data_IF_153802567236
#
_entry.id   IF_153802567236
#
_cell.length_a   1.000
_cell.length_b   1.000
_cell.length_c   1.000
_cell.angle_alpha   90.00
_cell.angle_beta   90.00
_cell.angle_gamma   90.00
#
_symmetry.space_group_name_H-M   'P 1'
#
loop_
_entity.id
_entity.type
_entity.pdbx_description
1 polymer ?
#
# COMPACT_ATOMS: atom_id res chain seq x y z
N UNK A 1 0.49 -46.21 -1.61
CA UNK A 1 1.21 -45.56 -2.42
C UNK A 1 0.62 -44.24 -2.65
N UNK A 2 1.15 -43.28 -2.47
CA UNK A 2 0.73 -41.87 -2.53
C UNK A 2 0.50 -41.51 -4.38
N UNK A 3 -1.31 -41.63 -4.63
CA UNK A 3 -1.40 -41.63 -5.74
C UNK A 3 -1.17 -40.24 -6.12
N UNK A 4 -0.94 -39.33 -7.80
CA UNK A 4 -0.95 -38.44 -8.15
C UNK A 4 -2.21 -37.90 -8.10
N UNK A 5 -3.42 -38.67 -8.02
CA UNK A 5 -4.51 -37.95 -8.14
C UNK A 5 -5.00 -37.81 -6.63
N UNK A 6 -4.12 -38.36 -5.51
CA UNK A 6 -4.58 -37.98 -4.35
C UNK A 6 -4.08 -36.73 -4.05
N UNK A 7 -3.07 -36.42 -4.46
CA UNK A 7 -1.86 -34.97 -4.70
C UNK A 7 -2.84 -33.77 -5.07
N UNK A 8 -3.45 -34.20 -6.32
CA UNK A 8 -4.22 -33.20 -7.24
C UNK A 8 -5.58 -32.88 -6.73
N UNK A 9 -6.12 -33.94 -6.18
CA UNK A 9 -7.19 -33.76 -5.05
C UNK A 9 -7.22 -32.62 -3.76
N UNK A 10 -5.90 -33.02 -3.12
CA UNK A 10 -5.77 -32.49 -2.19
C UNK A 10 -5.24 -30.52 -2.29
N UNK A 11 -4.93 -30.61 -3.36
CA UNK A 11 -4.54 -29.56 -4.47
C UNK A 11 -5.72 -28.66 -4.58
N UNK A 12 -6.47 -29.05 -5.29
CA UNK A 12 -7.80 -28.81 -5.96
C UNK A 12 -8.41 -28.36 -4.61
N UNK A 13 -8.62 -29.06 -3.62
CA UNK A 13 -9.57 -28.91 -2.25
C UNK A 13 -8.67 -27.28 -1.49
N UNK A 14 -7.59 -27.48 -1.40
CA UNK A 14 -7.06 -26.53 -1.05
C UNK A 14 -7.64 -24.63 -2.17
N UNK A 15 -7.06 -25.10 -3.23
CA UNK A 15 -7.78 -23.73 -4.37
C UNK A 15 -8.71 -23.59 -4.27
N UNK A 16 -9.98 -24.72 -3.62
CA UNK A 16 -11.36 -24.12 -3.84
C UNK A 16 -11.29 -23.41 -2.27
N UNK A 17 -10.61 -23.95 -1.28
CA UNK A 17 -10.98 -23.76 0.10
C UNK A 17 -10.45 -21.78 0.24
N UNK A 18 -9.26 -22.27 -0.72
CA UNK A 18 -8.99 -20.43 -0.68
C UNK A 18 -9.96 -19.33 -1.33
N UNK A 19 -10.49 -19.63 -2.91
CA UNK A 19 -11.02 -19.16 -3.74
C UNK A 19 -12.45 -19.03 -2.89
N UNK A 20 -13.01 -19.99 -2.35
CA UNK A 20 -14.24 -19.65 -0.91
C UNK A 20 -14.49 -18.87 0.51
N UNK A 21 -12.91 -19.02 0.59
CA UNK A 21 -12.50 -17.82 1.54
C UNK A 21 -12.73 -16.31 1.22
N UNK A 22 -11.67 -15.93 -0.11
CA UNK A 22 -11.85 -15.06 -0.49
C UNK A 22 -13.18 -14.36 -1.08
N UNK A 23 -14.17 -15.49 -1.88
CA UNK A 23 -15.70 -14.89 -1.54
C UNK A 23 -16.61 -14.62 -0.76
N UNK A 24 -15.78 -15.28 0.35
CA UNK A 24 -16.52 -14.77 2.07
C UNK A 24 -16.03 -13.52 2.59
N UNK A 25 -14.93 -13.20 2.01
CA UNK A 25 -14.37 -11.92 2.61
C UNK A 25 -14.42 -10.56 1.84
N UNK A 26 -15.04 -9.64 2.11
CA UNK A 26 -15.80 -8.38 1.67
C UNK A 26 -14.46 -7.64 2.16
N UNK A 27 -13.59 -7.42 0.84
CA UNK A 27 -12.27 -6.69 1.21
C UNK A 27 -11.51 -6.14 0.11
N UNK A 28 -12.01 -5.22 -0.57
CA UNK A 28 -11.26 -4.54 -2.05
C UNK A 28 -9.79 -4.54 -2.15
N UNK A 29 -8.80 -4.60 -0.58
CA UNK A 29 -7.54 -4.46 -0.88
C UNK A 29 -6.30 -5.60 -0.67
N UNK A 30 -7.10 -6.33 0.66
CA UNK A 30 -5.80 -7.42 1.15
C UNK A 30 -6.32 -8.39 1.17
N UNK A 31 -5.61 -9.79 0.64
CA UNK A 31 -6.20 -11.03 0.76
C UNK A 31 -6.65 -11.47 1.74
N UNK A 32 -7.81 -12.35 2.24
CA UNK A 32 -8.36 -12.39 3.17
C UNK A 32 -7.42 -13.57 4.17
N UNK A 33 -6.78 -13.97 3.65
CA UNK A 33 -5.77 -14.82 4.21
C UNK A 33 -4.80 -14.11 5.22
N UNK A 34 -4.44 -12.60 4.75
CA UNK A 34 -3.47 -11.81 5.00
C UNK A 34 -3.83 -10.97 6.24
N UNK A 35 -4.99 -10.54 6.31
CA UNK A 35 -6.20 -10.02 6.76
C UNK A 35 -6.25 -10.57 8.49
N UNK A 36 -6.59 -11.54 7.99
CA UNK A 36 -7.60 -12.60 9.29
C UNK A 36 -6.71 -13.59 9.34
N UNK A 37 -5.72 -13.49 10.22
CA UNK A 37 -5.08 -14.92 10.81
C UNK A 37 -5.70 -16.29 10.78
N UNK A 38 -7.06 -16.54 11.53
CA UNK A 38 -8.04 -17.33 11.49
C UNK A 38 -8.03 -17.99 10.12
N UNK A 39 -8.53 -17.46 8.89
CA UNK A 39 -8.25 -18.13 7.85
C UNK A 39 -7.48 -19.19 7.47
N UNK A 40 -6.55 -18.73 8.13
CA UNK A 40 -4.94 -20.30 7.57
C UNK A 40 -5.60 -21.44 9.07
N UNK A 41 -5.90 -21.08 9.93
CA UNK A 41 -6.11 -22.48 11.11
C UNK A 41 -7.56 -22.88 10.54
N UNK A 42 -8.47 -22.24 9.60
CA UNK A 42 -9.85 -23.22 8.59
C UNK A 42 -9.22 -24.10 7.78
N UNK A 43 -8.07 -23.02 6.65
CA UNK A 43 -7.73 -23.77 5.77
C UNK A 43 -6.85 -25.38 6.19
N UNK A 44 -5.96 -24.74 7.38
CA UNK A 44 -5.07 -26.13 7.95
C UNK A 44 -5.41 -27.27 8.46
N UNK A 45 -7.13 -26.66 8.73
CA UNK A 45 -8.41 -27.93 9.41
C UNK A 45 -8.70 -28.64 8.72
N UNK A 46 -9.09 -27.81 7.69
CA UNK A 46 -9.90 -28.72 6.30
C UNK A 46 -8.79 -29.53 5.31
N UNK A 47 -7.47 -29.20 5.37
CA UNK A 47 -6.59 -30.19 4.93
C UNK A 47 -6.36 -31.15 5.64
N UNK A 48 -6.26 -31.00 6.73
CA UNK A 48 -6.14 -32.02 8.14
C UNK A 48 -7.28 -33.03 7.45
N UNK A 49 -8.44 -32.60 7.88
CA UNK A 49 -9.57 -32.97 7.52
C UNK A 49 -9.13 -34.45 5.66
N UNK A 50 -8.77 -33.83 4.67
CA UNK A 50 -8.89 -33.64 3.49
C UNK A 50 -8.00 -35.17 3.32
N UNK A 51 -6.88 -34.74 4.25
CA UNK A 51 -5.36 -35.64 4.22
C UNK A 51 -6.11 -36.80 5.02
N UNK A 52 -6.82 -36.67 6.03
CA UNK A 52 -7.32 -37.84 7.11
C UNK A 52 -8.15 -38.57 6.04
N UNK A 53 -9.16 -38.33 5.34
CA UNK A 53 -9.71 -38.78 4.38
C UNK A 53 -9.24 -39.76 3.09
N UNK A 54 -8.05 -38.81 2.92
CA UNK A 54 -7.56 -39.55 1.56
C UNK A 54 -6.77 -40.74 2.33
N UNK A 55 -6.28 -40.75 3.18
CA UNK A 55 -5.25 -42.27 4.25
C UNK A 55 -6.63 -43.09 4.10
N UNK A 56 -7.55 -42.78 4.59
CA UNK A 56 -8.65 -43.86 5.02
C UNK A 56 -8.79 -44.24 3.78
N UNK A 57 -9.31 -43.33 2.52
CA UNK A 57 -9.66 -44.19 1.45
C UNK A 57 -8.76 -45.25 1.11
N UNK A 58 -7.00 -44.86 0.72
CA UNK A 58 -6.13 -45.55 0.99
C UNK A 58 -6.33 -46.73 1.46
N UNK A 59 -6.22 -46.80 3.06
CA UNK A 59 -6.61 -48.03 3.92
C UNK A 59 -7.61 -48.95 3.25
N UNK A 60 -8.91 -48.11 3.38
CA UNK A 60 -9.61 -49.08 2.53
C UNK A 60 -9.96 -50.20 1.50
N UNK A 61 -8.31 -49.08 0.23
CA UNK A 61 -8.18 -50.34 -1.07
C UNK A 61 -7.32 -51.11 -0.19
N UNK A 62 -6.64 -50.69 0.30
CA UNK A 62 -5.63 -51.88 0.68
C UNK A 62 -6.26 -52.77 1.74
N UNK A 63 -7.10 -52.46 2.53
CA UNK A 63 -8.09 -53.70 3.18
C UNK A 63 -8.54 -54.23 1.77
N UNK A 64 -9.45 -53.60 0.94
CA UNK A 64 -10.03 -54.47 -0.50
C UNK A 64 -9.07 -55.27 -1.22
N UNK A 65 -8.01 -55.23 -1.25
CA UNK A 65 -7.12 -55.77 -1.85
C UNK A 65 -6.58 -57.27 -1.37
N UNK A 66 -6.09 -56.63 0.23
CA UNK A 66 -6.14 -57.85 1.01
C UNK A 66 -7.31 -59.03 1.11
N UNK A 67 -8.41 -58.19 1.42
CA UNK A 67 -9.62 -59.29 1.40
C UNK A 67 -10.19 -60.02 -0.31
N UNK A 68 -9.37 -59.57 -1.20
CA UNK A 68 -9.69 -61.03 -2.22
C UNK A 68 -9.23 -62.05 -2.16
N UNK A 69 -9.11 -62.66 -3.63
CA UNK A 69 -8.87 -64.35 -3.34
C UNK A 69 -7.45 -63.53 -4.28
N UNK A 70 -7.03 -64.83 -4.46
CA UNK A 70 -5.36 -64.89 -5.20
C UNK A 70 -5.94 -64.41 -6.71
N UNK A 71 -6.49 -64.93 -7.33
CA UNK A 71 -7.52 -65.09 -8.70
C UNK A 71 -7.90 -63.46 -8.80
N UNK A 72 -8.93 -63.19 -8.05
CA UNK A 72 -9.52 -61.59 -7.55
C UNK A 72 -8.43 -60.63 -7.70
N UNK A 73 -7.25 -60.99 -6.99
CA UNK A 73 -6.25 -59.45 -6.97
C UNK A 73 -5.26 -59.11 -8.34
N UNK A 74 -5.15 -60.37 -9.14
CA UNK A 74 -4.21 -60.38 -10.43
C UNK A 74 -5.31 -59.79 -11.01
N UNK A 75 -6.57 -59.70 -11.12
CA UNK A 75 -7.86 -58.64 -12.08
C UNK A 75 -7.93 -57.75 -11.79
N UNK A 76 -7.48 -57.37 -10.07
CA UNK A 76 -7.46 -55.81 -9.54
C UNK A 76 -6.19 -55.32 -10.24
N UNK A 77 -5.18 -55.71 -10.19
CA UNK A 77 -4.09 -55.59 -10.48
C UNK A 77 -3.53 -55.02 -12.19
N UNK A 78 -4.49 -55.57 -12.98
CA UNK A 78 -4.64 -55.76 -14.00
C UNK A 78 -5.61 -54.64 -14.76
N UNK A 79 -6.55 -54.21 -14.08
CA UNK A 79 -7.41 -53.19 -13.82
C UNK A 79 -6.90 -51.65 -13.31
N UNK A 80 -6.45 -51.68 -12.27
CA UNK A 80 -5.25 -50.63 -11.66
C UNK A 80 -4.04 -50.42 -12.78
N UNK A 81 -3.39 -51.11 -13.63
CA UNK A 81 -2.97 -50.77 -14.29
C UNK A 81 -3.51 -50.59 -16.07
N UNK A 82 -4.17 -50.78 -16.55
CA UNK A 82 -5.30 -50.36 -17.42
C UNK A 82 -5.73 -48.80 -17.08
N UNK A 83 -6.03 -48.55 -15.86
CA UNK A 83 -6.46 -47.49 -15.65
C UNK A 83 -5.96 -46.50 -15.71
N UNK A 84 -4.00 -46.87 -14.97
CA UNK A 84 -2.94 -45.97 -15.43
C UNK A 84 -2.93 -45.43 -16.94
N UNK A 85 -2.59 -46.43 -17.38
CA UNK A 85 -2.55 -46.22 -19.12
C UNK A 85 -3.41 -45.32 -19.56
N UNK A 86 -4.46 -45.37 -19.20
CA UNK A 86 -5.57 -44.75 -19.50
C UNK A 86 -5.58 -43.83 -19.17
N UNK A 87 -5.42 -42.59 -18.14
CA UNK A 87 -5.57 -41.96 -17.03
C UNK A 87 -5.31 -40.65 -17.44
N UNK A 88 -4.30 -40.35 -18.66
CA UNK A 88 -4.23 -38.68 -19.49
C UNK A 88 -4.43 -39.22 -20.87
N UNK A 89 -5.02 -40.41 -21.81
CA UNK A 89 -5.48 -40.47 -22.68
C UNK A 89 -5.72 -39.82 -23.62
N UNK A 90 -7.00 -38.96 -22.63
CA UNK A 90 -7.94 -38.19 -23.56
C UNK A 90 -6.65 -36.78 -23.42
N UNK A 91 -5.85 -36.12 -22.89
CA UNK A 91 -5.29 -35.18 -22.94
C UNK A 91 -4.40 -35.47 -24.04
N UNK A 92 -3.57 -36.51 -24.53
CA UNK A 92 -3.08 -36.76 -25.61
C UNK A 92 -4.00 -36.66 -26.29
N UNK A 93 -4.97 -37.42 -26.59
CA UNK A 93 -6.12 -37.19 -28.18
C UNK A 93 -6.27 -35.99 -28.43
N UNK A 94 -6.40 -34.91 -27.02
CA UNK A 94 -6.86 -33.62 -27.43
C UNK A 94 -5.54 -33.08 -27.97
N UNK A 95 -4.48 -33.09 -27.66
CA UNK A 95 -3.35 -32.57 -27.99
C UNK A 95 -3.01 -33.08 -29.62
N UNK A 96 -3.37 -34.51 -29.69
CA UNK A 96 -2.82 -35.07 -30.95
C UNK A 96 -3.74 -34.29 -32.14
N UNK A 97 -5.50 -34.24 -31.59
CA UNK A 97 -6.24 -33.33 -32.31
C UNK A 97 -5.87 -31.87 -32.69
N UNK A 98 -5.44 -31.23 -31.82
CA UNK A 98 -5.22 -30.14 -32.11
C UNK A 98 -3.94 -29.67 -32.99
N UNK A 99 -2.71 -30.80 -33.16
CA UNK A 99 -2.18 -31.06 -34.02
C UNK A 99 -2.32 -30.58 -35.41
N UNK A 100 -3.57 -31.73 -35.63
CA UNK A 100 -3.98 -31.89 -37.00
C UNK A 100 -3.83 -33.46 -37.47
N UNK A 101 -3.70 -34.37 -37.40
CA UNK A 101 -3.89 -35.84 -37.64
C UNK A 101 -4.37 -36.11 -38.77
N UNK A 102 -3.20 -35.57 -40.02
CA UNK A 102 -3.61 -35.98 -41.33
C UNK A 102 -2.20 -37.20 -42.00
N UNK A 103 -2.83 -38.09 -42.72
CA UNK A 103 -1.86 -38.93 -43.41
C UNK A 103 -0.40 -38.89 -43.79
N UNK A 104 0.63 -38.99 -43.26
CA UNK A 104 1.83 -38.55 -44.03
C UNK A 104 1.95 -38.47 -45.10
N UNK A 105 1.48 -37.95 -46.32
CA UNK A 105 2.03 -38.11 -47.86
C UNK A 105 3.41 -38.10 -47.45
N UNK A 106 3.92 -38.53 -48.86
CA UNK A 106 5.88 -38.49 -49.17
C UNK A 106 5.75 -37.19 -49.32
N UNK A 107 6.71 -36.08 -49.10
CA UNK A 107 7.06 -35.16 -49.17
C UNK A 107 7.20 -34.67 -50.69
N UNK A 108 7.69 -35.72 -51.52
CA UNK A 108 7.52 -35.52 -53.00
C UNK A 108 5.78 -35.01 -53.29
N UNK A 109 5.04 -35.43 -52.90
CA UNK A 109 3.53 -35.33 -53.14
C UNK A 109 3.14 -33.75 -53.06
N UNK A 110 3.53 -33.75 -51.94
CA UNK A 110 2.91 -32.12 -51.63
C UNK A 110 3.97 -30.61 -51.79
N UNK A 111 4.99 -31.13 -52.30
CA UNK A 111 5.58 -30.41 -52.78
C UNK A 111 5.11 -29.62 -54.15
N UNK A 112 5.52 -28.00 -54.06
CA UNK A 112 4.45 -27.07 -55.21
C UNK A 112 5.77 -27.25 -56.06
N UNK A 113 5.49 -26.87 -57.35
CA UNK A 113 6.22 -26.88 -58.39
C UNK A 113 7.25 -25.88 -58.60
N UNK A 114 7.17 -24.88 -57.72
CA UNK A 114 8.15 -23.96 -58.25
C UNK A 114 9.29 -24.20 -57.52
N UNK A 115 10.58 -23.65 -57.64
CA UNK A 115 11.84 -23.60 -56.75
C UNK A 115 12.08 -22.03 -56.48
N UNK A 116 12.45 -21.89 -55.13
CA UNK A 116 13.08 -20.42 -55.12
C UNK A 116 14.42 -20.20 -54.34
N UNK A 117 15.65 -20.58 -55.20
CA UNK A 117 17.00 -20.74 -54.70
C UNK A 117 17.32 -21.76 -53.66
N UNK A 118 16.91 -23.08 -54.28
CA UNK A 118 16.70 -24.32 -53.74
C UNK A 118 15.84 -24.57 -52.63
N UNK A 119 14.91 -23.62 -52.35
CA UNK A 119 13.84 -23.64 -51.23
C UNK A 119 12.67 -24.23 -52.09
N UNK A 120 11.86 -25.40 -51.70
CA UNK A 120 10.40 -25.69 -52.32
C UNK A 120 9.72 -25.63 -50.83
N UNK A 121 8.24 -25.02 -51.27
CA UNK A 121 7.19 -25.31 -50.64
C UNK A 121 6.38 -26.21 -50.28
N UNK A 122 5.75 -27.01 -49.19
CA UNK A 122 4.93 -27.59 -48.66
C UNK A 122 3.53 -27.35 -48.77
N UNK A 123 2.56 -27.77 -49.63
CA UNK A 123 1.31 -27.48 -49.68
C UNK A 123 0.76 -28.28 -48.50
N UNK A 124 0.66 -28.32 -46.99
CA UNK A 124 0.52 -28.33 -45.86
C UNK A 124 -1.18 -27.46 -45.27
N UNK A 125 -1.85 -28.64 -44.75
CA UNK A 125 -2.82 -27.40 -44.03
C UNK A 125 -2.13 -27.15 -42.64
N UNK A 126 -3.10 -26.26 -42.69
CA UNK A 126 -2.78 -25.16 -41.59
C UNK A 126 -3.31 -25.89 -39.92
N UNK A 127 -2.47 -26.04 -38.67
CA UNK A 127 -2.55 -26.37 -37.36
C UNK A 127 -4.09 -26.26 -37.11
N UNK A 128 -5.00 -27.09 -36.50
CA UNK A 128 -6.17 -26.95 -36.06
C UNK A 128 -6.27 -25.51 -34.78
N UNK A 129 -5.20 -26.27 -34.38
CA UNK A 129 -5.40 -24.97 -32.84
C UNK A 129 -4.67 -23.41 -33.12
N UNK A 130 -3.53 -23.42 -33.93
CA UNK A 130 -3.25 -22.24 -35.09
C UNK A 130 -5.04 -21.93 -35.68
N UNK A 131 -5.77 -22.32 -36.41
CA UNK A 131 -6.96 -21.99 -36.88
C UNK A 131 -7.81 -20.94 -36.02
N UNK A 132 -8.06 -21.82 -34.96
CA UNK A 132 -8.64 -21.82 -33.86
C UNK A 132 -8.37 -20.40 -32.98
N UNK A 133 -6.96 -20.32 -32.96
CA UNK A 133 -6.38 -19.12 -32.36
C UNK A 133 -6.83 -17.85 -33.32
N UNK A 134 -6.42 -18.29 -34.54
CA UNK A 134 -6.93 -17.31 -35.33
C UNK A 134 -9.05 -16.58 -35.51
N UNK A 135 -9.18 -17.38 -35.41
CA UNK A 135 -10.84 -17.31 -34.61
C UNK A 135 -11.10 -16.71 -33.87
N UNK A 136 -10.49 -16.92 -32.59
CA UNK A 136 -10.42 -16.11 -31.61
C UNK A 136 -10.64 -14.89 -31.35
N UNK A 137 -8.85 -14.93 -31.85
CA UNK A 137 -8.64 -12.91 -31.70
C UNK A 137 -9.46 -12.23 -32.54
N UNK A 138 -10.31 -12.96 -33.89
CA UNK A 138 -11.19 -12.24 -34.43
C UNK A 138 -12.95 -12.01 -33.53
N UNK A 139 -13.09 -12.96 -32.89
CA UNK A 139 -14.27 -13.23 -31.76
C UNK A 139 -14.00 -11.71 -30.85
N UNK A 140 -12.41 -11.86 -30.39
CA UNK A 140 -12.69 -11.02 -29.17
C UNK A 140 -12.36 -9.42 -29.96
N UNK A 141 -11.43 -9.40 -31.16
CA UNK A 141 -11.87 -7.86 -32.08
C UNK A 141 -12.93 -7.47 -32.07
N UNK A 142 -14.52 -8.32 -32.00
CA UNK A 142 -15.71 -8.05 -32.30
C UNK A 142 -16.33 -7.58 -30.69
N UNK A 143 -15.74 -8.42 -29.83
CA UNK A 143 -16.83 -7.73 -28.88
C UNK A 143 -15.71 -6.54 -27.54
N UNK A 144 -14.24 -6.68 -28.44
CA UNK A 144 -13.59 -5.14 -27.60
C UNK A 144 -13.92 -3.72 -28.10
N UNK A 145 -14.52 -4.27 -29.86
CA UNK A 145 -15.03 -3.16 -30.35
C UNK A 145 -16.70 -2.71 -30.13
N UNK A 146 -17.52 -3.95 -29.93
CA UNK A 146 -18.80 -3.76 -29.56
C UNK A 146 -18.58 -2.89 -27.96
N UNK A 147 -18.17 -3.33 -27.08
CA UNK A 147 -17.78 -2.81 -25.65
C UNK A 147 -17.56 -1.06 -25.70
N UNK A 148 -15.92 -0.75 -26.41
CA UNK A 148 -15.37 0.30 -25.86
C UNK A 148 -16.44 1.28 -27.59
N UNK A 149 -16.84 0.97 -28.31
CA UNK A 149 -16.85 1.94 -29.76
C UNK A 149 -18.44 1.67 -29.95
N UNK A 150 -19.41 1.17 -29.59
CA UNK A 150 -20.52 0.97 -29.71
C UNK A 150 -21.59 1.68 -28.65
N UNK A 151 -20.85 0.82 -27.23
CA UNK A 151 -21.46 0.60 -25.79
C UNK A 151 -20.46 2.06 -24.96
N UNK A 152 -19.81 2.25 -25.55
CA UNK A 152 -19.06 3.73 -25.39
C UNK A 152 -18.62 3.71 -23.56
N UNK A 153 -18.21 2.27 -23.55
CA UNK A 153 -17.08 1.70 -21.76
C UNK A 153 -16.67 3.00 -21.46
N UNK A 154 -15.93 2.93 -20.51
CA UNK A 154 -14.86 3.89 -19.90
C UNK A 154 -14.12 4.28 -20.84
N UNK A 155 -13.49 5.63 -20.70
CA UNK A 155 -12.00 6.39 -21.79
C UNK A 155 -11.33 5.96 -20.87
N UNK A 156 -9.82 6.16 -21.57
CA UNK A 156 -8.32 6.46 -20.48
C UNK A 156 -8.69 7.42 -19.79
N UNK A 157 -9.12 8.68 -20.31
CA UNK A 157 -8.91 9.59 -19.13
C UNK A 157 -10.28 9.48 -17.94
N UNK A 158 -11.12 8.71 -17.86
CA UNK A 158 -11.90 8.23 -16.57
C UNK A 158 -11.15 7.24 -15.90
N UNK A 159 -11.00 6.31 -16.79
CA UNK A 159 -9.49 5.99 -15.80
C UNK A 159 -8.42 6.08 -15.19
N UNK A 160 -7.76 6.89 -15.64
CA UNK A 160 -6.73 8.19 -15.13
C UNK A 160 -7.55 8.57 -13.41
N UNK A 161 -8.26 9.47 -14.11
CA UNK A 161 -9.34 9.51 -12.70
C UNK A 161 -9.49 8.88 -11.51
N UNK A 162 -10.68 8.04 -12.02
CA UNK A 162 -10.87 6.68 -11.29
C UNK A 162 -9.69 5.88 -10.33
N UNK A 163 -8.27 6.28 -10.95
CA UNK A 163 -6.87 5.87 -10.44
C UNK A 163 -6.41 6.53 -9.51
N UNK A 164 -6.43 7.85 -9.81
CA UNK A 164 -5.77 8.95 -9.01
C UNK A 164 -6.86 9.42 -7.66
N UNK A 165 -8.30 9.14 -8.06
CA UNK A 165 -9.13 8.95 -6.96
C UNK A 165 -8.86 8.10 -5.59
N UNK A 166 -8.68 6.93 -6.58
CA UNK A 166 -8.17 5.43 -5.74
C UNK A 166 -6.78 5.96 -4.73
N UNK A 167 -5.53 6.60 -5.05
CA UNK A 167 -4.49 6.61 -5.17
C UNK A 167 -4.79 7.89 -4.16
N UNK A 168 -5.92 8.93 -4.10
CA UNK A 168 -5.43 10.14 -2.95
C UNK A 168 -6.52 9.41 -1.44
N UNK A 169 -7.26 8.60 -2.12
CA UNK A 169 -7.77 7.77 -0.69
C UNK A 169 -6.89 7.31 0.02
N UNK A 170 -5.99 6.60 -0.64
CA UNK A 170 -5.03 5.53 0.29
C UNK A 170 -3.98 6.68 0.45
N UNK A 171 -3.16 7.53 -0.13
CA UNK A 171 -2.80 8.63 0.76
C UNK A 171 -3.03 9.30 1.83
N UNK A 172 -4.30 9.22 2.24
CA UNK A 172 -5.42 10.05 3.04
C UNK A 172 -5.45 9.17 4.11
N UNK A 173 -5.38 7.81 4.01
CA UNK A 173 -5.53 7.13 5.16
C UNK A 173 -3.94 6.73 5.51
N UNK A 174 -3.01 6.96 4.55
CA UNK A 174 -1.82 6.51 4.71
C UNK A 174 -1.26 7.87 5.64
N UNK A 175 -1.85 8.45 5.24
CA UNK A 175 -1.88 10.13 6.65
C UNK A 175 -1.97 10.16 7.77
N UNK A 176 -3.31 9.56 8.22
CA UNK A 176 -3.81 9.32 9.26
C UNK A 176 -3.36 8.75 9.93
N UNK A 177 -2.55 7.67 9.55
CA UNK A 177 -1.68 6.49 10.54
C UNK A 177 -0.14 7.13 10.70
N UNK A 178 0.24 8.24 9.61
CA UNK A 178 1.55 8.39 9.65
C UNK A 178 2.25 9.84 10.49
N UNK A 179 1.67 9.76 11.89
CA UNK A 179 2.48 10.79 12.67
C UNK A 179 3.89 11.42 12.46
N UNK A 180 4.35 10.50 11.71
CA UNK A 180 5.91 10.76 11.51
C UNK A 180 6.18 11.34 10.49
N UNK A 181 5.14 12.26 9.72
CA UNK A 181 5.38 12.79 8.03
C UNK A 181 5.33 14.58 8.47
N UNK A 182 5.79 15.48 9.21
CA UNK A 182 5.05 16.49 9.55
C UNK A 182 6.00 17.31 8.83
N UNK A 183 5.82 18.16 7.95
CA UNK A 183 6.21 19.14 7.36
C UNK A 183 6.18 20.52 7.34
N UNK A 184 6.60 21.84 6.81
CA UNK A 184 6.04 22.72 7.33
C UNK A 184 4.56 23.26 6.81
N UNK A 185 4.51 22.61 6.03
CA UNK A 185 3.23 22.58 5.40
C UNK A 185 2.44 22.11 6.32
N UNK A 186 2.71 21.31 6.89
CA UNK A 186 1.70 19.99 7.78
C UNK A 186 1.60 20.28 9.17
N UNK A 187 2.53 20.81 9.84
CA UNK A 187 2.82 20.87 10.85
C UNK A 187 1.93 21.28 11.50
N UNK A 188 1.20 21.08 12.65
CA UNK A 188 0.12 21.55 13.81
C UNK A 188 0.70 22.02 15.25
N UNK A 189 0.22 23.43 16.49
CA UNK A 189 0.88 23.29 17.17
C UNK A 189 0.12 21.69 18.08
N UNK A 190 1.03 21.28 18.91
CA UNK A 190 0.97 19.66 19.47
C UNK A 190 0.50 20.59 21.06
N UNK A 191 -0.51 20.21 21.35
CA UNK A 191 -0.84 20.70 22.94
C UNK A 191 -0.83 19.61 23.45
N UNK A 192 -0.50 18.28 23.21
CA UNK A 192 -0.79 17.35 24.46
C UNK A 192 0.08 16.96 25.21
N UNK A 193 0.11 16.76 26.33
CA UNK A 193 1.17 16.91 27.44
C UNK A 193 2.44 15.82 27.09
N UNK A 194 1.99 14.70 26.59
CA UNK A 194 2.97 13.95 26.36
C UNK A 194 3.87 14.43 24.91
N UNK A 195 3.50 14.84 24.19
CA UNK A 195 3.93 15.92 22.96
C UNK A 195 4.89 17.07 23.40
N UNK A 196 4.86 17.56 24.42
CA UNK A 196 4.83 18.98 25.25
C UNK A 196 6.24 18.55 26.23
N UNK A 197 6.34 17.54 26.58
CA UNK A 197 7.30 16.73 27.46
C UNK A 197 8.47 15.55 26.57
N UNK A 198 7.83 15.60 25.79
CA UNK A 198 8.70 15.02 24.53
C UNK A 198 9.98 16.27 24.03
N UNK A 199 8.99 17.47 24.00
CA UNK A 199 9.59 18.47 23.05
C UNK A 199 10.32 19.27 24.50
N UNK A 200 10.09 19.38 25.44
CA UNK A 200 11.01 19.78 26.77
C UNK A 200 12.32 19.01 26.49
N UNK A 201 12.01 17.66 26.73
CA UNK A 201 13.37 16.89 26.75
C UNK A 201 14.25 17.23 25.95
N UNK A 202 13.67 17.27 24.29
CA UNK A 202 14.71 17.64 23.30
C UNK A 202 15.45 18.63 23.54
N UNK A 203 14.74 20.03 23.35
CA UNK A 203 14.93 21.15 24.38
C UNK A 203 15.93 21.53 25.37
N UNK A 204 15.74 20.55 26.40
CA UNK A 204 17.10 20.12 27.41
C UNK A 204 18.16 19.62 26.86
N UNK A 205 17.60 19.09 25.74
CA UNK A 205 19.42 18.20 25.22
C UNK A 205 19.97 19.45 24.38
N UNK A 206 19.36 19.51 23.33
CA UNK A 206 19.54 20.15 21.96
C UNK A 206 19.69 22.03 22.66
N UNK A 207 18.55 22.68 22.82
CA UNK A 207 18.80 23.82 22.75
C UNK A 207 19.13 24.78 24.06
N UNK A 208 19.53 24.41 25.14
CA UNK A 208 19.31 25.02 26.23
C UNK A 208 21.05 25.85 26.55
N UNK A 209 21.90 25.24 25.99
CA UNK A 209 23.17 25.43 25.77
C UNK A 209 23.23 27.04 25.37
N UNK A 210 22.02 27.78 24.52
CA UNK A 210 22.09 28.60 23.49
C UNK A 210 21.10 29.56 24.07
N UNK A 211 19.92 28.85 24.29
CA UNK A 211 18.93 29.56 24.55
C UNK A 211 18.37 29.62 26.43
N UNK A 212 19.18 29.06 26.94
CA UNK A 212 18.76 28.87 28.50
C UNK A 212 17.83 27.66 28.93
N UNK A 213 17.88 27.67 29.72
CA UNK A 213 17.07 26.18 30.58
C UNK A 213 15.31 26.99 30.37
N UNK A 214 15.17 27.59 30.95
CA UNK A 214 13.84 28.83 31.02
C UNK A 214 13.46 29.43 29.47
N UNK A 215 14.26 29.51 28.53
CA UNK A 215 13.98 30.06 27.21
C UNK A 215 14.38 31.40 27.32
N UNK A 216 15.23 31.79 28.70
CA UNK A 216 15.44 33.45 28.82
C UNK A 216 16.48 34.13 27.53
N UNK A 217 17.08 32.85 27.01
CA UNK A 217 18.16 33.90 25.43
C UNK A 217 19.36 33.96 25.94
N UNK A 218 20.71 33.65 25.48
CA UNK A 218 21.98 33.70 26.05
C UNK A 218 22.71 34.30 24.62
N UNK A 219 23.27 32.87 24.41
CA UNK A 219 23.85 32.71 23.02
C UNK A 219 22.88 33.09 22.19
N UNK A 220 21.85 32.78 22.09
CA UNK A 220 20.48 32.58 21.22
C UNK A 220 19.66 33.97 21.68
N UNK A 221 18.70 34.13 20.08
CA UNK A 221 17.64 34.73 20.94
C UNK A 221 16.75 34.73 22.80
N UNK A 222 15.78 35.02 23.46
CA UNK A 222 14.88 34.82 24.16
C UNK A 222 13.78 34.45 23.00
N UNK A 223 13.33 33.11 23.71
CA UNK A 223 11.97 32.79 23.48
C UNK A 223 11.12 32.87 23.74
N UNK A 224 10.87 33.66 24.64
CA UNK A 224 9.76 33.81 25.99
C UNK A 224 8.66 35.08 25.57
N UNK A 225 9.43 36.36 24.64
CA UNK A 225 8.82 37.50 24.39
C UNK A 225 7.77 36.82 23.03
N UNK A 226 7.15 38.02 22.97
CA UNK A 226 6.34 38.57 21.64
C UNK A 226 7.63 38.43 20.20
N UNK A 227 8.74 38.94 20.38
CA UNK A 227 9.41 39.38 19.18
C UNK A 227 10.12 38.41 18.87
N UNK A 228 9.85 37.96 17.40
CA UNK A 228 10.76 36.94 16.61
C UNK A 228 11.23 37.87 15.91
N UNK A 229 12.82 37.23 15.41
CA UNK A 229 13.49 37.11 14.26
C UNK A 229 13.27 36.81 12.77
N UNK A 230 12.61 35.46 12.54
CA UNK A 230 12.63 34.97 11.94
C UNK A 230 10.60 34.14 11.44
N UNK A 231 9.71 35.16 12.46
CA UNK A 231 8.49 34.55 12.58
C UNK A 231 7.96 33.95 13.38
N UNK A 232 7.06 33.72 14.54
CA UNK A 232 6.44 33.57 15.83
C UNK A 232 5.53 31.87 15.28
N UNK A 233 4.95 31.74 14.02
CA UNK A 233 4.25 31.08 14.09
C UNK A 233 4.71 29.44 14.62
N UNK A 234 3.96 28.63 14.49
CA UNK A 234 4.38 26.93 14.71
C UNK A 234 5.53 26.54 13.50
N UNK A 235 4.98 27.00 12.25
CA UNK A 235 5.28 26.67 10.68
C UNK A 235 6.94 27.50 11.03
N UNK A 236 6.90 28.94 11.18
CA UNK A 236 8.61 29.51 11.54
C UNK A 236 8.89 29.16 12.05
N UNK A 237 8.68 28.34 13.20
CA UNK A 237 9.48 28.12 14.64
C UNK A 237 9.79 26.33 13.92
N UNK A 238 8.94 25.59 13.50
CA UNK A 238 9.46 24.51 13.00
C UNK A 238 10.44 24.49 11.93
N UNK A 239 10.23 25.69 10.92
CA UNK A 239 11.26 25.76 9.92
C UNK A 239 12.52 26.48 9.92
N UNK A 240 12.40 26.72 11.02
CA UNK A 240 13.89 27.56 11.82
C UNK A 240 14.55 26.28 12.47
N UNK A 241 13.94 25.30 12.97
CA UNK A 241 14.48 24.13 13.48
C UNK A 241 14.74 23.25 12.37
N UNK A 242 14.15 22.97 11.81
CA UNK A 242 14.00 22.24 10.86
C UNK A 242 15.71 22.36 9.44
N UNK A 243 15.68 23.47 9.14
CA UNK A 243 16.08 24.21 7.80
C UNK A 243 17.59 25.58 8.71
N UNK A 244 17.39 25.28 9.86
CA UNK A 244 18.37 26.34 11.08
C UNK A 244 18.01 27.87 10.61
N UNK A 245 18.90 28.74 11.64
CA UNK A 245 18.56 30.10 11.52
C UNK A 245 19.19 30.86 10.54
N UNK A 246 19.60 32.06 10.73
CA UNK A 246 20.04 33.12 9.43
C UNK A 246 21.98 32.93 9.75
N UNK A 247 22.10 32.33 7.88
CA UNK A 247 23.08 32.36 7.73
C UNK A 247 24.54 32.84 8.61
N UNK A 248 25.26 32.41 9.61
CA UNK A 248 26.57 32.59 9.98
C UNK A 248 26.05 33.29 11.40
N UNK A 249 24.85 32.97 11.74
CA UNK A 249 24.27 32.88 13.27
C UNK A 249 24.61 31.59 14.21
N UNK A 250 24.72 31.12 14.16
CA UNK A 250 25.20 29.45 14.74
C UNK A 250 23.98 28.70 15.18
N UNK A 251 22.81 28.99 14.84
CA UNK A 251 21.71 28.14 14.85
C UNK A 251 21.65 26.85 14.17
N UNK A 252 22.04 25.84 14.23
CA UNK A 252 22.42 24.71 12.97
C UNK A 252 20.79 23.68 12.62
N UNK A 253 21.20 23.20 11.46
CA UNK A 253 19.81 22.71 11.01
C UNK A 253 19.25 21.11 11.71
N UNK A 254 18.14 21.48 12.25
CA UNK A 254 18.38 19.66 13.31
C UNK A 254 17.59 18.70 12.00
N UNK A 255 17.11 19.52 11.01
CA UNK A 255 16.36 17.97 10.20
C UNK A 255 17.50 16.71 9.92
N UNK A 256 18.57 16.99 10.18
CA UNK A 256 19.22 15.20 10.04
C UNK A 256 19.64 14.67 11.20
N UNK A 257 19.14 15.20 12.14
CA UNK A 257 19.23 14.62 13.65
C UNK A 257 18.26 14.20 14.28
N UNK A 258 16.73 15.27 14.22
CA UNK A 258 15.81 15.21 14.56
C UNK A 258 14.66 14.50 13.72
N UNK A 259 13.61 13.48 14.01
CA UNK A 259 12.59 13.16 13.19
C UNK A 259 11.70 14.71 12.93
N UNK A 260 10.45 14.17 11.88
CA UNK A 260 9.84 15.34 11.68
C UNK A 260 8.85 15.52 12.96
N UNK A 261 8.31 14.58 13.41
CA UNK A 261 7.44 14.73 14.41
C UNK A 261 8.45 15.20 15.91
N UNK A 262 9.41 15.03 15.85
CA UNK A 262 10.18 15.16 17.16
C UNK A 262 10.29 17.14 17.41
N UNK A 263 10.78 17.73 15.68
CA UNK A 263 10.88 18.88 15.12
C UNK A 263 9.42 19.40 16.05
N UNK A 264 8.07 18.91 15.49
CA UNK A 264 7.19 19.68 15.92
C UNK A 264 6.89 19.89 17.62
N UNK A 265 7.41 18.52 17.97
CA UNK A 265 7.16 18.51 19.46
C UNK A 265 8.04 19.64 20.21
N UNK A 266 9.53 19.80 20.36
CA UNK A 266 10.17 20.73 20.35
C UNK A 266 9.79 22.46 20.18
N UNK A 267 9.14 22.39 18.46
CA UNK A 267 8.43 23.77 17.98
C UNK A 267 7.85 24.42 18.78
N UNK A 268 6.46 23.06 19.36
CA UNK A 268 5.18 23.04 19.93
C UNK A 268 5.44 23.54 21.41
N UNK A 269 6.49 23.53 22.18
CA UNK A 269 7.29 23.39 23.42
C UNK A 269 8.24 24.83 23.43
N UNK A 270 8.48 25.11 22.36
CA UNK A 270 8.91 26.54 21.92
C UNK A 270 8.02 27.55 22.58
N UNK A 271 7.17 27.60 21.71
CA UNK A 271 5.70 28.31 21.76
C UNK A 271 5.01 28.25 23.53
N UNK A 272 5.05 27.05 24.12
CA UNK A 272 4.76 26.95 25.16
C UNK A 272 5.87 27.82 26.30
N UNK A 273 6.46 28.32 25.99
CA UNK A 273 7.44 28.98 26.83
C UNK A 273 7.01 30.45 26.54
N UNK A 274 6.32 30.87 25.33
CA UNK A 274 5.50 32.67 25.58
C UNK A 274 4.88 32.81 26.49
N UNK A 275 5.17 34.18 27.24
CA UNK A 275 4.42 34.52 28.00
C UNK A 275 5.50 33.94 29.87
N UNK A 276 6.30 33.51 29.76
CA UNK A 276 6.80 33.20 30.73
C UNK A 276 7.86 34.08 31.47
N UNK A 277 8.31 34.28 32.47
CA UNK A 277 9.06 35.37 32.81
C UNK A 277 10.45 34.81 33.34
N UNK A 278 11.14 34.46 32.55
CA UNK A 278 12.79 33.99 33.17
C UNK A 278 13.66 34.90 34.25
N UNK A 279 14.51 34.15 34.56
CA UNK A 279 15.10 35.00 35.63
C UNK A 279 16.02 36.25 35.20
N UNK A 280 16.86 35.48 34.13
CA UNK A 280 17.99 36.89 33.17
C UNK A 280 17.06 36.83 31.60
N UNK A 281 16.75 37.39 31.40
CA UNK A 281 15.48 37.39 29.65
C UNK A 281 16.40 38.62 29.27
N UNK A 282 17.38 38.15 28.13
CA UNK A 282 17.85 38.51 27.15
C UNK A 282 16.78 39.69 26.72
N UNK A 283 17.48 41.30 26.16
CA UNK A 283 16.75 41.78 25.42
C UNK A 283 15.94 41.29 24.22
N UNK A 284 14.50 42.22 24.03
CA UNK A 284 13.86 40.96 22.85
C UNK A 284 14.94 41.89 21.08
N UNK A 285 14.91 40.41 20.56
CA UNK A 285 15.33 40.65 19.41
C UNK A 285 14.25 40.31 18.43
N UNK A 286 13.92 41.17 17.24
CA UNK A 286 13.19 41.07 16.10
C UNK A 286 11.90 42.04 15.63
N UNK A 287 11.10 41.35 15.24
CA UNK A 287 9.85 42.10 15.17
C UNK A 287 8.51 41.41 16.18
N UNK A 288 7.84 42.29 16.37
CA UNK A 288 6.86 41.88 17.26
C UNK A 288 5.58 40.96 16.19
N UNK A 289 5.65 39.89 16.90
CA UNK A 289 4.21 38.81 15.97
C UNK A 289 3.42 39.06 16.63
N UNK A 290 2.20 38.98 16.19
CA UNK A 290 1.01 39.10 16.53
C UNK A 290 0.91 37.94 15.32
N UNK A 291 -0.10 37.27 16.39
CA UNK A 291 -0.44 35.76 15.72
C UNK A 291 -2.11 36.50 15.25
N UNK A 292 -2.06 35.98 14.01
CA UNK A 292 -2.96 36.74 13.12
C UNK A 292 -4.52 35.87 12.80
N UNK A 293 -4.39 34.63 13.71
CA UNK A 293 -5.56 33.78 14.21
C UNK A 293 -6.04 34.16 15.48
N UNK A 294 -5.25 35.28 16.27
CA UNK A 294 -5.65 35.60 17.33
C UNK A 294 -7.09 36.36 17.53
N UNK A 295 -7.72 36.51 18.15
CA UNK A 295 -9.12 37.36 18.14
C UNK A 295 -8.78 38.53 18.74
N UNK A 296 -8.41 39.79 18.16
CA UNK A 296 -7.90 41.29 18.44
C UNK A 296 -8.53 41.84 19.77
N UNK A 297 -7.66 41.63 20.56
CA UNK A 297 -8.08 42.36 22.17
C UNK A 297 -8.69 43.67 21.41
N UNK A 298 -9.51 44.22 21.61
CA UNK A 298 -10.29 45.35 21.98
C UNK A 298 -9.21 46.19 22.87
N UNK A 299 -8.23 47.40 21.81
CA UNK A 299 -7.50 48.25 23.06
C UNK A 299 -8.92 49.05 23.71
N UNK A 300 -9.05 49.71 25.02
CA UNK A 300 -9.60 50.46 25.70
C UNK A 300 -9.56 51.69 25.23
N UNK A 301 -9.74 52.40 24.14
CA UNK A 301 -10.03 53.82 24.07
C UNK A 301 -10.03 54.56 25.27
N UNK A 302 -8.61 55.36 25.90
CA UNK A 302 -9.25 56.35 26.85
C UNK A 302 -9.21 57.63 26.29
N UNK A 303 -10.66 57.76 26.68
CA UNK A 303 -11.68 58.99 26.48
C UNK A 303 -10.78 60.04 27.07
N UNK A 304 -10.06 60.84 26.22
CA UNK A 304 -9.40 62.09 27.49
C UNK A 304 -10.76 62.84 27.11
N UNK A 305 -11.15 63.06 28.43
CA UNK A 305 -12.22 64.05 29.08
C UNK A 305 -11.43 64.98 29.38
N UNK A 306 -11.52 66.36 28.27
CA UNK A 306 -11.21 67.92 28.55
C UNK A 306 -12.12 68.28 29.36
N UNK A 307 -12.08 68.73 30.55
CA UNK A 307 -12.83 69.11 31.39
C UNK A 307 -12.81 70.44 30.95
N UNK A 308 -13.37 71.69 30.89
CA UNK A 308 -13.68 72.78 30.42
C UNK A 308 -14.13 73.36 32.03
N UNK A 309 -13.54 74.14 32.81
CA UNK A 309 -13.93 74.74 34.00
C UNK A 309 -14.47 76.06 33.32
N UNK A 310 -15.69 76.31 33.62
CA UNK A 310 -16.43 77.52 33.40
C UNK A 310 -16.36 78.02 34.50
N UNK A 311 -15.61 79.18 34.69
CA UNK A 311 -15.05 80.19 35.99
C UNK A 311 -16.19 81.27 35.12
N UNK A 312 -17.24 81.74 36.07
CA UNK A 312 -18.04 82.49 35.92
C UNK A 312 -17.63 83.40 37.31
N UNK A 313 -17.18 85.03 36.86
CA UNK A 313 -17.04 85.55 37.78
C UNK A 313 -17.65 87.36 37.24
N UNK A 314 -19.20 87.53 38.08
CA UNK A 314 -19.53 89.05 37.79
C UNK A 314 -18.55 90.11 37.02
#
# INVERSE_FOLDING_TARGET
MRTTASLLRLLLLLIISIILMEWVYESDQKWAMLSEPIYWVIIGTVMLFGMAFEICVEALRVVLFKTLKPEQQASYLAKEATKKENQFKWINQIYLKMLGEEEVLDEKEIILDHDYDGIRELDNNLPPWWKYSFYATIVFAIVYMVRFEVLNDYTQDEEYEMAVAAAQLEIEEWKKTAKDLVDVNTVTLLTDAADLSAGKKIYETNCIACHKSDGGGGIGPNLTDPYWILGGSIKDIFKTVSEGGRAGKGMIAWKSELKPLEMAQVSSYVMSLGGTTPAEPKAPEGDLWQDENAPKAEVPTEETVIETEVTQVN
#
